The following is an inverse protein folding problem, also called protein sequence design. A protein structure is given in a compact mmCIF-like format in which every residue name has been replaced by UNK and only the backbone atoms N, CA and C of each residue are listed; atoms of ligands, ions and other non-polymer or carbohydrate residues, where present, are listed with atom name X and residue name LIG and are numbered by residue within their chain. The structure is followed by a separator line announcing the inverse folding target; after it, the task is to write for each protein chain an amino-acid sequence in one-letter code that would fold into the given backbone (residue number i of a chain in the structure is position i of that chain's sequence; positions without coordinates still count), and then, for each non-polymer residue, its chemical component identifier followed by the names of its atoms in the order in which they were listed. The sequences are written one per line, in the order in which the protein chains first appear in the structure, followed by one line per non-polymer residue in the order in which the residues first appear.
data_IF_227277577729
#
_entry.id   IF_227277577729
#
_cell.length_a   1.000
_cell.length_b   1.000
_cell.length_c   1.000
_cell.angle_alpha   90.00
_cell.angle_beta   90.00
_cell.angle_gamma   90.00
#
_symmetry.space_group_name_H-M   'P 1'
#
loop_
_entity.id
_entity.type
_entity.pdbx_description
1 polymer ?
#
# COMPACT_ATOMS: atom_id res chain seq x y z
N UNK A 1 -60.79 -23.45 -51.85
CA UNK A 1 -59.37 -23.58 -51.67
C UNK A 1 -58.63 -22.75 -52.39
N UNK A 2 -57.73 -22.15 -51.91
CA UNK A 2 -55.90 -21.79 -52.25
C UNK A 2 -55.45 -21.00 -51.45
N UNK A 3 -54.54 -20.85 -50.89
CA UNK A 3 -53.26 -20.37 -50.08
C UNK A 3 -53.36 -18.98 -49.93
N UNK A 4 -52.85 -18.29 -49.00
CA UNK A 4 -51.91 -17.46 -49.10
C UNK A 4 -51.51 -16.70 -47.30
N UNK A 5 -50.91 -16.88 -46.63
CA UNK A 5 -50.11 -16.53 -45.52
C UNK A 5 -49.07 -15.42 -46.33
N UNK A 6 -48.27 -14.54 -45.98
CA UNK A 6 -47.73 -14.04 -44.26
C UNK A 6 -47.37 -13.00 -43.96
N UNK A 7 -46.90 -12.60 -42.95
CA UNK A 7 -46.22 -11.43 -42.36
C UNK A 7 -46.59 -10.58 -41.48
N UNK A 8 -46.04 -10.36 -40.60
CA UNK A 8 -44.88 -10.10 -39.99
C UNK A 8 -44.84 -10.17 -38.47
N UNK A 9 -43.69 -11.23 -37.75
CA UNK A 9 -43.57 -11.04 -36.89
C UNK A 9 -41.89 -9.97 -36.26
N UNK A 10 -41.61 -9.69 -35.31
CA UNK A 10 -40.11 -9.54 -35.29
C UNK A 10 -39.86 -7.71 -34.98
N UNK A 11 -40.02 -7.06 -34.03
CA UNK A 11 -39.34 -5.97 -33.76
C UNK A 11 -39.53 -5.96 -32.08
N UNK A 12 -38.86 -6.70 -31.38
CA UNK A 12 -38.42 -5.91 -29.94
C UNK A 12 -37.14 -6.97 -29.10
N UNK A 13 -35.78 -6.96 -29.96
CA UNK A 13 -34.90 -7.44 -29.23
C UNK A 13 -33.41 -6.42 -29.30
N UNK A 14 -33.00 -5.26 -28.83
CA UNK A 14 -32.52 -4.26 -28.64
C UNK A 14 -31.92 -3.54 -27.99
N UNK A 15 -32.08 -4.14 -26.73
CA UNK A 15 -31.52 -3.22 -25.09
C UNK A 15 -30.46 -3.83 -24.27
N UNK A 16 -29.71 -4.32 -25.01
CA UNK A 16 -28.40 -5.23 -23.84
C UNK A 16 -27.02 -4.87 -24.13
N UNK A 17 -26.55 -4.36 -25.12
CA UNK A 17 -25.37 -4.24 -25.81
C UNK A 17 -24.67 -2.79 -24.82
N UNK A 18 -25.59 -2.32 -23.78
CA UNK A 18 -24.67 -1.21 -22.75
C UNK A 18 -23.90 -1.40 -22.05
N UNK A 19 -23.51 -2.83 -21.44
CA UNK A 19 -23.62 -2.69 -20.07
C UNK A 19 -21.78 -2.90 -20.03
N UNK A 20 -21.33 -3.26 -20.99
CA UNK A 20 -20.06 -4.09 -21.33
C UNK A 20 -18.86 -3.35 -21.28
N UNK A 21 -19.06 -2.18 -21.78
CA UNK A 21 -18.19 -0.75 -21.79
C UNK A 21 -17.64 -0.44 -20.97
N UNK A 22 -18.68 0.04 -20.51
CA UNK A 22 -18.31 0.88 -19.01
C UNK A 22 -17.76 0.17 -17.45
N UNK A 23 -17.49 -1.28 -17.63
CA UNK A 23 -16.70 -1.92 -16.70
C UNK A 23 -15.05 -1.98 -17.57
N UNK A 24 -14.97 -1.90 -18.24
CA UNK A 24 -13.55 -2.07 -19.22
C UNK A 24 -12.73 -0.71 -19.12
N UNK A 25 -13.51 -0.12 -19.12
CA UNK A 25 -13.30 1.70 -18.49
C UNK A 25 -12.01 1.89 -17.08
N UNK A 26 -13.24 1.78 -16.25
CA UNK A 26 -13.14 1.56 -14.56
C UNK A 26 -11.67 0.74 -14.21
N UNK A 27 -11.69 -0.45 -14.95
CA UNK A 27 -10.29 -1.02 -14.69
C UNK A 27 -9.39 -0.35 -15.48
N UNK A 28 -9.28 0.34 -16.37
CA UNK A 28 -8.31 0.91 -17.18
C UNK A 28 -7.65 2.06 -16.52
N UNK A 29 -8.80 3.15 -15.39
CA UNK A 29 -8.49 4.11 -14.90
C UNK A 29 -7.80 3.84 -13.37
N UNK A 30 -8.53 2.67 -12.76
CA UNK A 30 -7.54 1.76 -12.05
C UNK A 30 -6.17 1.78 -11.94
N UNK A 31 -5.76 1.04 -13.12
CA UNK A 31 -4.28 0.35 -13.30
C UNK A 31 -3.65 2.06 -13.28
N UNK A 32 -4.07 3.16 -14.04
CA UNK A 32 -3.59 4.22 -14.00
C UNK A 32 -3.26 4.75 -12.88
N UNK A 33 -3.59 4.35 -11.72
CA UNK A 33 -3.44 5.06 -10.36
C UNK A 33 -2.50 3.85 -9.35
N UNK A 34 -2.31 2.63 -9.67
CA UNK A 34 -1.21 2.00 -9.00
C UNK A 34 -0.15 2.08 -9.63
N UNK A 35 0.76 2.90 -8.27
CA UNK A 35 2.13 2.63 -8.76
C UNK A 35 2.78 1.15 -8.42
N UNK A 36 3.22 0.81 -9.31
CA UNK A 36 4.56 -0.22 -8.59
C UNK A 36 5.82 0.36 -9.60
N UNK A 37 6.70 0.23 -8.42
CA UNK A 37 7.98 0.66 -8.74
C UNK A 37 8.58 -0.38 -9.80
N UNK A 38 9.38 -0.47 -10.86
CA UNK A 38 10.32 -1.39 -11.42
C UNK A 38 11.38 -2.13 -10.61
N UNK A 39 11.22 -2.97 -10.70
CA UNK A 39 12.03 -3.94 -10.21
C UNK A 39 13.65 -3.35 -10.02
N UNK A 40 14.01 -3.13 -9.31
CA UNK A 40 15.97 -2.59 -9.44
C UNK A 40 16.76 -3.60 -9.96
N UNK A 41 17.10 -2.98 -11.45
CA UNK A 41 18.55 -4.15 -12.24
C UNK A 41 19.46 -4.10 -11.46
N UNK A 42 19.94 -3.14 -10.94
CA UNK A 42 21.12 -2.69 -9.35
C UNK A 42 20.45 -1.67 -8.54
N UNK A 43 21.39 -1.46 -7.17
CA UNK A 43 20.94 -0.36 -6.16
C UNK A 43 21.32 0.87 -5.93
N UNK A 44 21.84 1.03 -7.88
CA UNK A 44 23.10 2.40 -8.13
C UNK A 44 21.50 3.24 -8.95
N UNK A 45 20.87 2.79 -8.96
CA UNK A 45 19.86 3.95 -9.50
C UNK A 45 18.52 4.62 -8.74
N UNK A 46 19.03 4.97 -7.65
CA UNK A 46 17.80 5.52 -6.61
C UNK A 46 16.94 6.53 -7.14
N UNK A 47 15.94 5.63 -7.46
CA UNK A 47 14.33 6.28 -7.28
C UNK A 47 14.71 7.01 -5.97
N UNK A 48 14.95 8.06 -5.69
CA UNK A 48 14.73 8.99 -4.24
C UNK A 48 13.69 9.15 -3.68
N UNK A 49 13.44 8.06 -3.06
CA UNK A 49 12.08 8.24 -1.98
C UNK A 49 12.63 9.92 -0.96
N UNK A 50 11.79 10.71 -1.96
CA UNK A 50 11.54 11.98 -0.54
C UNK A 50 10.20 12.70 -0.01
N UNK A 51 10.51 13.40 0.73
CA UNK A 51 8.87 13.36 1.50
C UNK A 51 7.93 13.01 2.12
N UNK A 52 8.50 11.71 2.97
CA UNK A 52 7.91 10.74 3.43
C UNK A 52 7.40 11.20 4.48
N UNK A 53 6.10 11.71 4.89
CA UNK A 53 5.54 12.11 5.88
C UNK A 53 4.19 11.11 6.81
N UNK A 54 4.00 11.09 7.88
CA UNK A 54 2.62 10.27 8.66
C UNK A 54 2.06 11.61 8.08
N UNK A 55 0.71 10.57 7.21
CA UNK A 55 -0.69 11.62 7.64
C UNK A 55 -2.03 11.26 8.21
N UNK A 56 -3.06 11.28 8.05
CA UNK A 56 -4.12 10.49 8.43
C UNK A 56 -5.23 11.23 7.55
N UNK A 57 -5.55 10.83 6.58
CA UNK A 57 -6.56 11.70 5.23
C UNK A 57 -7.58 10.81 5.25
N UNK A 58 -8.82 11.21 5.09
CA UNK A 58 -9.50 10.19 4.08
C UNK A 58 -9.81 10.89 2.60
N UNK A 59 -9.92 9.45 1.75
CA UNK A 59 -9.60 10.11 0.17
C UNK A 59 -10.33 8.97 -0.39
N UNK A 60 -11.07 9.96 -1.44
CA UNK A 60 -11.95 9.35 -2.37
C UNK A 60 -11.62 9.67 -3.67
N UNK A 61 -11.51 8.59 -4.68
CA UNK A 61 -11.23 8.28 -5.81
C UNK A 61 -12.32 8.70 -6.83
N UNK A 62 -12.17 9.35 -8.55
CA UNK A 62 -13.01 9.72 -8.97
C UNK A 62 -14.20 8.26 -9.33
N UNK A 63 -14.24 7.17 -9.30
CA UNK A 63 -14.34 6.08 -9.46
C UNK A 63 -15.62 5.67 -7.95
N UNK A 64 -15.55 6.60 -7.12
CA UNK A 64 -16.29 6.08 -5.92
C UNK A 64 -15.52 5.28 -5.33
N UNK A 65 -13.88 4.84 -4.94
CA UNK A 65 -12.97 4.18 -4.19
C UNK A 65 -13.24 5.23 -3.39
N UNK A 66 -13.16 4.78 -2.12
CA UNK A 66 -12.42 5.26 -0.40
C UNK A 66 -11.12 4.80 0.03
N UNK A 67 -10.58 5.21 0.35
CA UNK A 67 -9.61 5.08 1.41
C UNK A 67 -8.80 5.75 2.75
N UNK A 68 -8.16 5.57 3.15
CA UNK A 68 -7.28 6.71 4.38
C UNK A 68 -6.00 6.14 3.72
N UNK A 69 -5.64 7.48 3.24
CA UNK A 69 -3.70 8.00 3.06
C UNK A 69 -3.03 8.07 4.92
N UNK A 70 -2.81 6.91 5.11
CA UNK A 70 -1.88 6.99 6.02
C UNK A 70 -0.15 7.12 6.09
N UNK A 71 0.57 7.87 4.46
CA UNK A 71 1.59 8.20 4.68
C UNK A 71 1.72 9.33 3.06
N UNK A 72 2.40 9.80 3.39
CA UNK A 72 2.48 10.81 1.56
C UNK A 72 4.20 10.81 1.71
N UNK A 73 4.20 10.64 0.47
CA UNK A 73 5.96 10.73 -0.09
C UNK A 73 6.10 11.05 -1.92
N UNK A 74 6.92 11.69 -2.13
CA UNK A 74 7.58 11.72 -3.48
C UNK A 74 8.58 10.17 -3.64
N UNK A 75 8.49 9.59 -5.18
CA UNK A 75 9.60 9.08 -5.91
C UNK A 75 9.64 9.05 -7.58
N UNK A 76 11.05 9.68 -7.11
CA UNK A 76 11.08 10.49 -8.77
C UNK A 76 10.81 11.14 -9.02
N UNK A 77 10.34 12.33 -7.97
CA UNK A 77 9.43 13.10 -8.09
C UNK A 77 8.25 12.94 -8.20
N UNK A 78 7.46 11.78 -8.44
CA UNK A 78 6.02 11.62 -8.67
C UNK A 78 5.20 11.79 -7.43
N UNK A 79 4.64 12.39 -6.94
CA UNK A 79 3.58 12.76 -5.61
C UNK A 79 2.66 11.12 -5.22
N UNK A 80 3.51 10.27 -4.27
CA UNK A 80 2.41 8.98 -3.85
C UNK A 80 1.83 9.53 -2.86
N UNK A 81 0.69 8.41 -2.34
CA UNK A 81 -0.07 7.89 -1.27
C UNK A 81 -0.22 6.33 -1.02
N UNK A 82 0.45 6.14 0.55
CA UNK A 82 0.18 4.95 0.84
C UNK A 82 -1.46 4.92 1.24
N UNK A 83 -2.34 3.90 0.60
CA UNK A 83 -3.57 3.61 1.20
C UNK A 83 -3.92 2.44 1.93
N UNK A 84 -4.54 2.75 3.02
CA UNK A 84 -5.02 1.49 3.83
C UNK A 84 -6.75 1.63 3.34
N UNK A 85 -6.95 0.33 3.02
CA UNK A 85 -8.47 0.12 3.00
C UNK A 85 -8.93 -0.12 4.68
N UNK A 86 -9.82 0.90 5.26
CA UNK A 86 -10.32 1.13 6.71
C UNK A 86 -10.80 -0.19 6.88
N UNK A 87 -11.44 -0.96 6.06
CA UNK A 87 -12.19 -2.32 6.29
C UNK A 87 -11.49 -3.47 6.12
N UNK A 88 -10.79 -3.85 4.96
CA UNK A 88 -10.04 -4.74 4.70
C UNK A 88 -8.98 -4.75 4.90
N UNK A 89 -7.85 -3.47 5.82
CA UNK A 89 -6.96 -3.40 5.80
C UNK A 89 -5.21 -3.55 4.87
N UNK A 90 -6.08 -4.09 3.74
CA UNK A 90 -4.80 -4.25 2.19
C UNK A 90 -4.37 -2.59 2.89
N UNK A 91 -3.05 -2.10 1.91
CA UNK A 91 -2.52 -1.28 1.82
C UNK A 91 -2.11 -1.48 0.23
N UNK A 92 -2.02 -0.39 -0.61
CA UNK A 92 -1.48 -0.19 -2.17
C UNK A 92 -0.65 1.36 -2.03
N UNK A 93 0.01 1.54 -2.92
CA UNK A 93 0.80 2.38 -3.26
C UNK A 93 0.35 3.17 -4.87
N UNK A 94 -0.51 4.14 -4.75
CA UNK A 94 -1.35 4.50 -5.27
C UNK A 94 -0.58 6.44 -6.04
N UNK A 95 -0.47 6.59 -7.19
CA UNK A 95 -0.65 8.34 -7.64
C UNK A 95 -1.21 9.11 -6.74
N UNK A 96 -1.21 10.30 -6.15
CA UNK A 96 -1.70 11.66 -5.53
C UNK A 96 -2.54 11.72 -6.27
N UNK A 97 -2.39 12.29 -7.63
CA UNK A 97 -3.08 12.51 -8.81
C UNK A 97 -4.97 11.95 -8.95
N UNK A 98 -4.87 10.79 -8.12
CA UNK A 98 -6.00 9.83 -8.59
C UNK A 98 -7.54 10.28 -7.53
N UNK A 99 -6.39 11.13 -6.47
CA UNK A 99 -7.40 11.25 -4.93
C UNK A 99 -7.50 11.97 -4.59
N UNK A 100 -8.97 12.69 -4.15
CA UNK A 100 -9.27 14.10 -3.57
C UNK A 100 -8.95 13.74 -1.93
N UNK A 101 -8.10 14.32 -1.23
CA UNK A 101 -7.95 13.61 0.24
C UNK A 101 -8.04 15.18 1.23
N UNK A 102 -8.99 14.82 2.27
CA UNK A 102 -9.19 15.59 3.40
C UNK A 102 -8.44 15.03 4.80
N UNK A 103 -7.92 16.12 5.61
CA UNK A 103 -7.72 15.24 7.00
C UNK A 103 -9.02 15.47 7.32
N UNK A 104 -8.24 14.02 8.01
CA UNK A 104 -9.24 13.36 9.50
C UNK A 104 -9.21 12.87 10.50
N UNK A 105 -9.79 12.71 11.51
CA UNK A 105 -9.33 12.53 12.67
C UNK A 105 -9.79 10.76 13.19
N UNK A 106 -8.71 9.90 13.83
CA UNK A 106 -8.89 8.79 14.75
C UNK A 106 -10.64 8.62 15.01
N UNK A 107 -11.12 9.90 15.85
CA UNK A 107 -12.66 9.53 16.23
C UNK A 107 -13.78 9.52 14.53
N UNK A 108 -13.07 10.10 13.84
CA UNK A 108 -14.05 10.12 12.48
C UNK A 108 -14.21 8.37 11.69
N UNK A 109 -12.92 7.93 12.24
CA UNK A 109 -12.91 6.49 11.56
C UNK A 109 -13.28 5.15 12.63
N UNK A 110 -13.57 5.58 13.89
CA UNK A 110 -13.72 4.98 14.88
C UNK A 110 -14.26 3.65 14.80
N UNK A 111 -15.42 3.30 13.84
CA UNK A 111 -16.39 2.20 13.04
C UNK A 111 -15.47 1.50 12.16
N UNK A 112 -14.11 2.30 11.96
CA UNK A 112 -13.83 1.47 10.88
C UNK A 112 -12.79 -0.22 11.45
N UNK A 113 -12.33 -1.07 10.34
CA UNK A 113 -11.69 -2.36 11.44
C UNK A 113 -10.23 -1.96 11.19
N UNK A 114 -10.12 -0.88 10.61
CA UNK A 114 -8.28 -0.46 10.77
C UNK A 114 -8.54 0.30 11.89
N UNK A 115 -9.26 1.04 12.92
CA UNK A 115 -9.19 1.82 14.27
C UNK A 115 -9.22 1.16 15.30
N UNK A 116 -10.45 -0.15 15.19
CA UNK A 116 -10.17 -1.35 16.05
C UNK A 116 -9.12 -2.04 16.15
N UNK A 117 -8.49 -2.48 14.80
CA UNK A 117 -6.99 -2.94 15.04
C UNK A 117 -6.15 -2.17 15.52
N UNK A 118 -6.02 -0.73 14.96
CA UNK A 118 -4.84 -0.05 15.96
C UNK A 118 -5.44 0.00 17.76
N UNK A 119 -6.58 0.09 17.65
CA UNK A 119 -6.24 0.40 19.18
C UNK A 119 -5.85 -1.53 20.17
N UNK A 120 -6.55 -2.52 19.36
CA UNK A 120 -5.93 -3.45 20.11
C UNK A 120 -4.35 -3.71 19.67
N UNK A 121 -4.59 -3.31 18.98
CA UNK A 121 -2.63 -3.27 18.60
C UNK A 121 -2.12 -2.66 19.76
N UNK A 122 -1.91 -1.38 19.77
CA UNK A 122 -1.69 -0.10 21.26
C UNK A 122 -2.03 -0.86 22.72
N UNK A 123 -2.76 -1.73 22.75
CA UNK A 123 -3.42 -2.52 24.17
C UNK A 123 -2.73 -3.59 24.11
N UNK A 124 -1.81 -4.46 23.32
CA UNK A 124 -1.43 -5.78 23.07
C UNK A 124 -0.26 -5.22 24.21
N UNK A 125 -0.28 -6.46 25.65
CA UNK A 125 0.90 -6.27 26.42
C UNK A 125 2.51 -6.47 26.04
N UNK A 126 3.57 -5.69 26.00
CA UNK A 126 4.47 -5.80 25.23
C UNK A 126 4.83 -4.64 24.19
N UNK A 127 3.76 -4.01 24.13
CA UNK A 127 3.83 -3.20 22.84
C UNK A 127 3.72 -1.41 23.94
N UNK A 128 3.48 -1.66 25.61
CA UNK A 128 3.18 -0.28 26.27
C UNK A 128 4.26 0.15 26.32
N UNK A 129 4.28 1.76 25.92
CA UNK A 129 4.97 2.82 26.13
C UNK A 129 6.61 2.91 25.43
N UNK A 130 6.46 3.69 24.28
CA UNK A 130 7.66 5.03 24.41
C UNK A 130 7.90 5.28 22.84
N UNK A 131 7.53 6.62 22.36
CA UNK A 131 7.82 7.10 21.67
C UNK A 131 8.48 6.70 20.25
N UNK A 132 7.91 6.29 18.98
CA UNK A 132 8.17 5.08 18.12
C UNK A 132 8.91 4.27 18.60
N UNK A 133 8.94 3.41 17.33
CA UNK A 133 9.28 2.06 17.98
C UNK A 133 11.05 2.56 17.46
N UNK A 134 11.33 2.45 18.23
CA UNK A 134 12.79 2.87 18.28
C UNK A 134 13.71 1.57 18.31
N UNK A 135 14.50 1.31 16.84
CA UNK A 135 14.70 0.49 16.68
C UNK A 135 16.00 0.00 17.97
N UNK A 136 15.74 -0.97 18.80
CA UNK A 136 16.91 -0.95 19.31
C UNK A 136 18.09 -1.51 19.33
N UNK A 137 18.31 -1.29 18.46
CA UNK A 137 20.13 -1.62 17.67
C UNK A 137 20.37 -3.18 16.78
N UNK A 138 21.45 -3.34 16.94
CA UNK A 138 21.67 -4.87 17.16
C UNK A 138 21.72 -5.43 18.37
N UNK A 139 20.88 -6.57 18.54
CA UNK A 139 20.34 -7.59 19.96
C UNK A 139 20.68 -8.80 19.48
N UNK A 140 21.26 -9.29 20.79
CA UNK A 140 20.85 -10.88 20.63
C UNK A 140 19.55 -11.83 20.95
N UNK A 141 19.49 -12.85 20.34
CA UNK A 141 18.25 -13.61 20.05
C UNK A 141 18.76 -15.11 21.10
N UNK A 142 17.64 -15.46 21.77
CA UNK A 142 17.96 -16.38 22.58
C UNK A 142 17.64 -17.66 22.47
N UNK A 143 17.57 -17.74 20.39
CA UNK A 143 17.35 -19.25 19.78
C UNK A 143 18.91 -19.59 19.32
N UNK A 144 18.70 -21.07 19.09
CA UNK A 144 20.30 -21.63 18.30
C UNK A 144 20.54 -21.23 16.74
N UNK A 145 21.40 -20.54 16.63
CA UNK A 145 21.52 -19.78 15.40
C UNK A 145 21.70 -18.17 14.91
N UNK A 146 22.36 -17.54 14.64
CA UNK A 146 22.15 -16.43 14.25
C UNK A 146 21.45 -16.08 12.87
N UNK A 147 20.34 -15.17 13.37
CA UNK A 147 19.96 -14.57 12.08
C UNK A 147 19.78 -13.03 12.12
N UNK A 148 19.96 -11.98 11.27
CA UNK A 148 19.98 -10.80 11.33
C UNK A 148 18.81 -10.77 10.93
N UNK A 149 18.21 -9.67 11.59
CA UNK A 149 17.12 -9.11 10.85
C UNK A 149 17.39 -7.28 10.79
N UNK A 150 16.47 -6.79 9.86
CA UNK A 150 16.52 -5.27 9.68
C UNK A 150 15.19 -4.99 10.26
N UNK A 151 15.38 -3.99 11.61
CA UNK A 151 14.41 -3.41 12.07
C UNK A 151 13.69 -1.92 10.83
N UNK A 152 13.45 -1.36 9.80
CA UNK A 152 13.48 0.07 9.13
C UNK A 152 12.58 1.39 10.28
N UNK A 153 12.26 0.69 11.58
CA UNK A 153 11.78 2.01 11.43
C UNK A 153 12.48 3.02 12.51
N UNK A 154 12.37 4.15 12.20
CA UNK A 154 13.34 5.27 12.59
C UNK A 154 14.25 5.14 13.33
N UNK A 155 15.67 5.51 13.95
CA UNK A 155 16.34 5.77 14.80
C UNK A 155 16.91 6.62 14.82
N UNK A 156 17.42 7.11 16.08
CA UNK A 156 18.35 8.36 16.50
C UNK A 156 19.68 7.43 16.84
N UNK A 157 19.92 6.16 16.47
CA UNK A 157 21.28 5.35 16.64
C UNK A 157 22.07 5.69 16.11
N UNK A 158 22.81 5.84 15.93
CA UNK A 158 23.59 5.46 14.46
C UNK A 158 23.98 4.34 13.86
N UNK A 159 23.64 4.42 12.02
CA UNK A 159 23.79 2.94 11.35
C UNK A 159 25.18 2.34 11.76
N UNK A 160 25.48 1.03 12.47
CA UNK A 160 27.04 0.14 12.56
C UNK A 160 27.37 -0.13 10.88
N UNK A 161 27.94 0.68 10.27
CA UNK A 161 28.25 0.76 9.23
C UNK A 161 29.39 -0.29 8.74
N UNK A 162 30.23 -0.30 10.20
CA UNK A 162 31.07 -1.52 9.96
C UNK A 162 31.05 -2.74 10.04
N UNK A 163 29.76 -2.63 11.11
CA UNK A 163 28.97 -4.10 11.11
C UNK A 163 28.57 -4.49 9.67
N UNK A 164 27.86 -3.60 8.86
CA UNK A 164 27.04 -3.92 7.64
C UNK A 164 28.11 -4.32 6.67
N UNK A 165 29.13 -3.51 6.68
CA UNK A 165 30.57 -3.61 5.88
C UNK A 165 31.10 -5.02 5.88
N UNK A 166 31.22 -5.53 7.13
CA UNK A 166 32.02 -6.40 7.44
C UNK A 166 30.63 -8.15 6.94
N UNK A 167 29.52 -8.39 6.91
CA UNK A 167 28.74 -8.97 6.29
C UNK A 167 28.40 -8.83 4.98
N UNK A 168 28.27 -7.29 4.70
CA UNK A 168 28.76 -7.28 2.55
C UNK A 168 30.26 -7.88 1.94
N UNK A 169 31.33 -8.15 3.00
CA UNK A 169 32.61 -9.07 2.66
C UNK A 169 32.55 -10.38 2.73
N UNK A 170 31.47 -10.64 3.49
CA UNK A 170 31.38 -12.21 3.46
C UNK A 170 30.63 -13.03 2.25
N UNK A 171 30.19 -12.07 1.28
CA UNK A 171 29.97 -12.76 0.05
C UNK A 171 28.39 -12.99 -0.25
N UNK A 172 27.17 -13.01 -0.82
CA UNK A 172 26.07 -13.36 -0.83
C UNK A 172 25.89 -15.21 -0.08
N UNK A 173 24.65 -15.63 0.37
CA UNK A 173 24.19 -16.39 1.13
C UNK A 173 25.52 -17.33 2.19
N UNK A 174 26.46 -15.65 2.33
CA UNK A 174 26.91 -16.63 3.77
C UNK A 174 26.31 -16.61 4.88
N UNK A 175 26.48 -17.86 5.98
CA UNK A 175 26.06 -17.67 6.96
C UNK A 175 26.92 -16.80 7.99
N UNK A 176 25.99 -15.96 8.86
CA UNK A 176 26.84 -15.56 9.57
C UNK A 176 26.70 -15.67 10.82
N UNK A 177 28.41 -16.61 11.40
CA UNK A 177 27.98 -16.68 12.78
C UNK A 177 28.36 -14.85 13.68
N UNK A 178 27.47 -15.01 14.85
CA UNK A 178 26.89 -13.98 15.66
C UNK A 178 27.73 -14.26 16.95
#
# INVERSE_FOLDING_TARGET
MLRHLPRLALTLLLTLAGSAAARAAEDATAAGCLYAPASPQSLAGLETVADYQSVLRSCHAADGRTSVAVRTMSVGGTPLLLLADPQKLTTRLERAACWTCTETSEDALAGTRMMRAIAESAAAPGLTHRGFLQNAGLTHGAAPGAFVTGDLCPSRRPLDRAFLDRIAAQGPHTPIAL
#
